data_IF_130468556686
#
_entry.id   IF_130468556686
#
_cell.length_a   1.000
_cell.length_b   1.000
_cell.length_c   1.000
_cell.angle_alpha   90.00
_cell.angle_beta   90.00
_cell.angle_gamma   90.00
#
_symmetry.space_group_name_H-M   'P 1'
#
loop_
_entity.id
_entity.type
_entity.pdbx_description
1 polymer ?
#
# COMPACT_ATOMS: atom_id res chain seq x y z
N UNK A 1 39.19 -18.29 -1.70
CA UNK A 1 38.49 -18.88 -0.47
C UNK A 1 37.55 -17.55 0.27
N UNK A 2 36.20 -17.85 0.28
CA UNK A 2 35.16 -17.19 0.43
C UNK A 2 34.57 -17.74 0.85
N UNK A 3 33.78 -17.52 2.42
CA UNK A 3 33.39 -18.72 3.62
C UNK A 3 31.90 -19.11 3.36
N UNK A 4 31.51 -19.94 2.65
CA UNK A 4 30.00 -20.20 2.38
C UNK A 4 29.56 -20.47 3.67
N UNK A 5 28.03 -20.44 4.26
CA UNK A 5 27.31 -20.70 4.88
C UNK A 5 27.19 -21.39 6.06
N UNK A 6 27.01 -21.24 7.59
CA UNK A 6 26.12 -21.69 8.69
C UNK A 6 24.98 -21.27 9.09
N UNK A 7 23.79 -21.79 8.31
CA UNK A 7 22.77 -21.09 9.27
C UNK A 7 22.31 -21.78 10.56
N UNK A 8 22.16 -20.88 11.57
CA UNK A 8 22.01 -20.68 12.52
C UNK A 8 20.59 -21.35 13.23
N UNK A 9 20.61 -23.00 13.64
CA UNK A 9 19.21 -23.15 14.23
C UNK A 9 18.50 -22.81 15.50
N UNK A 10 17.65 -22.42 14.79
CA UNK A 10 16.84 -21.49 16.11
C UNK A 10 15.61 -22.51 16.45
N UNK A 11 16.14 -23.41 17.97
CA UNK A 11 15.43 -23.43 18.34
C UNK A 11 13.85 -23.47 18.24
N UNK A 12 13.12 -24.23 18.26
CA UNK A 12 11.07 -24.38 18.38
C UNK A 12 11.35 -24.72 20.05
N UNK A 13 11.09 -23.70 20.44
CA UNK A 13 10.54 -23.94 22.09
C UNK A 13 9.06 -22.52 22.71
N UNK A 14 8.12 -23.41 22.35
CA UNK A 14 6.94 -23.88 23.33
C UNK A 14 6.58 -22.45 23.54
N UNK A 15 5.68 -21.62 22.98
CA UNK A 15 5.10 -20.16 23.78
C UNK A 15 2.89 -20.75 23.53
N UNK A 16 3.25 -21.95 24.62
CA UNK A 16 1.60 -21.91 24.99
C UNK A 16 0.34 -20.74 24.04
N UNK A 17 -0.42 -21.67 23.17
CA UNK A 17 -1.08 -21.57 22.69
C UNK A 17 -2.13 -21.24 23.42
N UNK A 18 -2.68 -19.46 24.01
CA UNK A 18 -3.84 -19.33 24.36
C UNK A 18 -4.39 -19.77 23.46
N UNK A 19 -5.35 -20.55 23.52
CA UNK A 19 -6.32 -20.79 22.31
C UNK A 19 -7.55 -19.60 22.97
N UNK A 20 -7.62 -18.24 22.60
CA UNK A 20 -8.47 -17.51 22.46
C UNK A 20 -9.33 -18.63 20.95
N UNK A 21 -10.35 -19.18 21.55
CA UNK A 21 -11.71 -19.30 21.26
C UNK A 21 -12.44 -18.52 20.77
N UNK A 22 -12.16 -17.43 19.72
CA UNK A 22 -13.49 -16.55 19.31
C UNK A 22 -14.15 -17.51 19.20
N UNK A 23 -14.71 -17.20 20.38
CA UNK A 23 -16.42 -17.77 20.07
C UNK A 23 -17.33 -16.38 19.16
N UNK A 24 -17.66 -16.98 18.05
CA UNK A 24 -19.20 -15.95 17.53
C UNK A 24 -19.71 -14.94 18.57
N UNK A 25 -19.28 -13.82 19.25
CA UNK A 25 -20.36 -12.89 19.99
C UNK A 25 -20.36 -12.23 19.16
N UNK A 26 -21.57 -12.43 18.15
CA UNK A 26 -22.27 -11.50 17.54
C UNK A 26 -23.03 -10.10 18.90
N UNK A 27 -22.34 -9.03 19.06
CA UNK A 27 -22.87 -8.10 19.79
C UNK A 27 -23.97 -7.71 19.75
N UNK A 28 -24.84 -8.48 20.20
CA UNK A 28 -26.34 -7.87 19.82
C UNK A 28 -26.91 -7.26 20.93
N UNK A 29 -27.45 -6.27 20.58
CA UNK A 29 -27.65 -5.31 22.08
C UNK A 29 -29.03 -5.85 22.68
N UNK A 30 -29.72 -6.32 21.97
CA UNK A 30 -31.32 -7.25 22.40
C UNK A 30 -30.71 -8.49 23.25
N UNK A 31 -29.23 -9.23 22.79
CA UNK A 31 -28.96 -10.29 23.89
C UNK A 31 -28.36 -9.65 25.11
N UNK A 32 -27.67 -8.57 25.46
CA UNK A 32 -27.20 -7.42 26.70
C UNK A 32 -28.37 -7.21 27.44
N UNK A 33 -29.64 -6.99 26.53
CA UNK A 33 -30.89 -6.14 27.17
C UNK A 33 -31.25 -7.20 27.69
N UNK A 34 -31.85 -8.42 27.39
CA UNK A 34 -32.40 -9.69 27.93
C UNK A 34 -31.85 -9.97 29.09
N UNK A 35 -30.00 -10.02 29.27
CA UNK A 35 -29.12 -10.43 30.41
C UNK A 35 -29.30 -9.45 31.17
N UNK A 36 -29.74 -8.25 31.08
CA UNK A 36 -29.93 -7.15 32.21
C UNK A 36 -31.27 -7.59 32.77
N UNK A 37 -32.26 -7.48 32.05
CA UNK A 37 -33.34 -8.70 32.75
C UNK A 37 -33.48 -9.69 33.55
N UNK A 38 -32.37 -10.33 33.10
CA UNK A 38 -32.58 -11.67 33.60
C UNK A 38 -31.85 -11.06 35.40
N UNK A 39 -30.43 -10.24 35.04
CA UNK A 39 -30.29 -9.81 36.42
C UNK A 39 -30.90 -9.47 37.17
N UNK A 40 -32.28 -8.25 37.05
CA UNK A 40 -32.57 -7.85 37.38
C UNK A 40 -34.47 -8.34 38.19
N UNK A 41 -34.09 -9.86 37.22
CA UNK A 41 -35.08 -10.86 37.71
C UNK A 41 -34.23 -11.93 38.97
N UNK A 42 -33.39 -11.42 39.32
CA UNK A 42 -32.40 -12.95 39.74
C UNK A 42 -33.09 -12.78 41.72
N UNK A 43 -33.60 -11.64 41.84
CA UNK A 43 -33.69 -11.57 43.03
C UNK A 43 -34.99 -11.78 43.08
N UNK A 44 -35.46 -13.02 43.88
CA UNK A 44 -37.47 -13.27 43.68
C UNK A 44 -38.21 -12.68 44.88
N UNK A 45 -39.43 -12.44 44.41
CA UNK A 45 -40.42 -11.67 45.16
C UNK A 45 -40.17 -12.21 46.74
N UNK A 46 -40.55 -13.40 46.54
CA UNK A 46 -40.58 -13.99 47.75
C UNK A 46 -39.43 -14.45 48.53
N UNK A 47 -37.93 -14.01 48.39
CA UNK A 47 -36.86 -14.17 48.73
C UNK A 47 -36.73 -12.49 49.21
N UNK A 48 -36.79 -11.87 48.32
CA UNK A 48 -36.97 -10.18 49.16
C UNK A 48 -38.13 -10.31 50.17
N UNK A 49 -39.20 -11.06 50.03
CA UNK A 49 -40.25 -10.33 51.19
C UNK A 49 -39.53 -11.22 52.48
N UNK A 50 -39.07 -12.15 52.61
CA UNK A 50 -38.33 -12.91 53.71
C UNK A 50 -37.58 -11.92 54.66
N UNK A 51 -36.77 -11.21 53.70
CA UNK A 51 -35.72 -9.90 54.06
C UNK A 51 -36.55 -8.56 54.97
N UNK A 52 -37.36 -8.19 54.54
CA UNK A 52 -38.23 -7.17 54.52
C UNK A 52 -39.19 -7.40 56.15
N UNK A 53 -38.70 -5.85 56.86
CA UNK A 53 -40.15 -5.85 57.70
C UNK A 53 -41.45 -5.54 57.67
N UNK A 54 -42.50 -6.77 58.29
CA UNK A 54 -43.89 -7.24 58.25
C UNK A 54 -44.49 -6.00 58.65
N UNK A 55 -44.24 -4.47 58.03
CA UNK A 55 -45.09 -3.62 58.24
C UNK A 55 -46.15 -3.32 57.49
N UNK A 56 -47.51 -2.96 58.89
CA UNK A 56 -48.84 -2.72 58.25
C UNK A 56 -49.10 -1.55 57.22
N UNK A 57 -49.69 -2.21 56.00
CA UNK A 57 -49.80 -0.63 55.20
C UNK A 57 -48.80 -0.64 53.73
N UNK A 58 -47.40 -0.97 54.42
CA UNK A 58 -46.30 -0.85 53.30
C UNK A 58 -46.65 -2.25 52.11
N UNK A 59 -47.07 -1.76 50.46
CA UNK A 59 -46.98 -2.44 49.52
C UNK A 59 -45.22 -2.96 48.90
N UNK A 60 -45.21 -3.70 49.67
CA UNK A 60 -43.69 -3.92 49.56
C UNK A 60 -43.29 -4.53 48.27
N UNK A 61 -44.35 -5.69 47.84
CA UNK A 61 -44.22 -6.41 46.47
C UNK A 61 -44.03 -4.58 44.96
N UNK A 62 -44.98 -3.97 45.47
CA UNK A 62 -45.01 -3.22 44.55
C UNK A 62 -43.46 -2.27 44.50
N UNK A 63 -43.43 -1.55 45.67
CA UNK A 63 -41.95 -1.26 45.61
C UNK A 63 -40.99 -1.99 45.30
N UNK A 64 -40.59 -3.35 45.04
CA UNK A 64 -39.65 -4.02 44.91
C UNK A 64 -39.54 -4.30 43.10
N UNK A 65 -40.88 -4.52 42.66
CA UNK A 65 -40.95 -4.36 40.87
C UNK A 65 -40.61 -2.57 40.54
N UNK A 66 -41.03 -1.64 41.30
CA UNK A 66 -40.61 -0.20 41.01
C UNK A 66 -39.39 -0.37 41.02
N UNK A 67 -38.42 -1.33 41.83
CA UNK A 67 -37.19 -0.70 41.93
C UNK A 67 -36.68 -1.41 41.36
N UNK A 68 -36.71 -2.86 41.01
CA UNK A 68 -36.22 -3.80 39.88
C UNK A 68 -36.39 -3.23 38.44
N UNK A 69 -37.61 -2.35 37.94
CA UNK A 69 -37.79 -1.48 36.61
C UNK A 69 -36.73 -0.22 36.69
N UNK A 70 -36.43 0.58 37.86
CA UNK A 70 -35.86 1.68 38.02
C UNK A 70 -34.08 0.86 37.78
N UNK A 71 -33.79 -0.54 38.37
CA UNK A 71 -32.06 -0.50 38.51
C UNK A 71 -32.35 -0.75 36.54
N UNK A 72 -33.40 -2.04 36.10
CA UNK A 72 -32.93 -1.72 34.56
C UNK A 72 -32.89 -1.02 33.73
N UNK A 73 -33.84 0.03 34.24
CA UNK A 73 -33.82 1.04 33.17
C UNK A 73 -32.55 1.96 33.31
N UNK A 74 -31.93 2.11 34.42
CA UNK A 74 -30.59 2.51 34.58
C UNK A 74 -29.48 2.30 34.18
N UNK A 75 -29.27 0.69 33.87
CA UNK A 75 -28.80 -0.48 33.38
C UNK A 75 -28.31 -0.19 31.66
N UNK A 76 -29.95 -0.09 31.31
CA UNK A 76 -30.07 0.34 29.80
C UNK A 76 -29.49 1.84 29.49
N UNK A 77 -29.73 2.85 30.26
CA UNK A 77 -29.45 4.13 29.95
C UNK A 77 -27.83 4.31 29.76
N UNK A 78 -26.86 3.86 31.05
CA UNK A 78 -25.74 3.47 31.50
C UNK A 78 -25.29 3.05 29.69
N UNK A 79 -25.64 1.66 29.77
CA UNK A 79 -25.22 1.26 28.48
C UNK A 79 -25.13 1.64 27.51
N UNK A 80 -26.48 2.58 26.87
CA UNK A 80 -26.30 3.32 25.51
C UNK A 80 -25.80 4.61 25.88
N UNK A 81 -25.68 5.11 26.71
CA UNK A 81 -24.65 6.30 26.70
C UNK A 81 -23.20 5.86 26.30
N UNK A 82 -22.43 5.22 26.95
CA UNK A 82 -21.50 4.24 26.98
C UNK A 82 -21.60 3.78 25.40
N UNK A 83 -22.55 3.66 25.37
CA UNK A 83 -22.50 2.99 23.44
C UNK A 83 -22.49 4.12 22.36
N UNK A 84 -23.10 5.05 22.22
CA UNK A 84 -23.19 6.34 21.58
C UNK A 84 -21.84 6.93 22.60
N UNK A 85 -21.20 7.15 23.52
CA UNK A 85 -20.05 7.82 23.49
C UNK A 85 -18.72 6.98 23.59
N UNK A 86 -18.27 5.35 23.26
CA UNK A 86 -17.35 5.19 22.32
C UNK A 86 -17.26 4.90 20.79
N UNK A 87 -18.70 5.40 20.34
CA UNK A 87 -19.16 5.74 19.15
C UNK A 87 -19.18 3.93 18.40
N UNK A 88 -19.90 3.18 19.15
CA UNK A 88 -20.03 2.06 18.86
C UNK A 88 -20.50 1.76 17.41
N UNK A 89 -21.39 1.52 17.04
CA UNK A 89 -22.20 1.54 15.82
C UNK A 89 -21.14 2.00 14.33
N UNK A 90 -20.16 2.93 14.58
CA UNK A 90 -19.27 3.05 13.94
C UNK A 90 -18.05 2.40 13.75
N UNK A 91 -17.55 1.85 14.45
CA UNK A 91 -16.39 0.75 15.12
C UNK A 91 -17.39 -0.67 14.63
N UNK A 92 -18.35 -1.31 15.28
CA UNK A 92 -18.96 -2.13 14.45
C UNK A 92 -19.36 -2.52 12.96
N UNK A 93 -19.69 -1.12 12.35
CA UNK A 93 -19.65 -1.15 10.76
C UNK A 93 -18.63 -1.12 9.79
N UNK A 94 -17.64 -0.78 10.79
CA UNK A 94 -15.82 -1.26 10.58
C UNK A 94 -15.44 -2.48 10.41
N UNK A 95 -15.55 -2.87 11.39
CA UNK A 95 -15.74 -4.52 11.26
C UNK A 95 -16.10 -5.71 10.14
N UNK A 96 -17.66 -5.17 10.35
CA UNK A 96 -18.19 -6.28 9.47
C UNK A 96 -17.64 -5.99 7.55
N UNK A 97 -17.49 -4.55 7.61
CA UNK A 97 -16.83 -4.10 6.14
C UNK A 97 -15.40 -5.00 6.11
N UNK A 98 -14.30 -4.98 7.26
CA UNK A 98 -13.33 -5.74 7.14
C UNK A 98 -13.83 -7.21 7.08
N UNK A 99 -14.75 -7.67 7.53
CA UNK A 99 -15.02 -9.32 7.95
C UNK A 99 -15.41 -9.48 6.21
N UNK A 100 -16.33 -9.18 5.88
CA UNK A 100 -16.40 -9.13 4.23
C UNK A 100 -15.30 -8.56 3.61
N UNK A 101 -14.51 -8.12 3.55
CA UNK A 101 -13.19 -8.04 3.06
C UNK A 101 -12.12 -9.23 3.11
N UNK A 102 -12.46 -9.32 4.25
CA UNK A 102 -10.79 -10.14 4.39
C UNK A 102 -11.64 -12.03 5.04
N UNK A 103 -12.03 -12.15 5.51
CA UNK A 103 -13.09 -13.52 6.09
C UNK A 103 -13.32 -14.80 4.83
N UNK A 104 -13.48 -13.84 3.46
CA UNK A 104 -14.24 -14.12 2.59
C UNK A 104 -13.44 -15.06 1.49
N UNK A 105 -12.04 -13.69 1.23
CA UNK A 105 -11.09 -14.58 0.56
C UNK A 105 -10.40 -15.76 1.15
N UNK A 106 -10.17 -15.71 2.49
CA UNK A 106 -9.36 -16.59 3.32
C UNK A 106 -9.54 -17.53 4.68
N UNK A 107 -11.22 -17.98 4.74
CA UNK A 107 -11.57 -18.05 5.50
C UNK A 107 -10.84 -19.34 6.68
N UNK A 108 -9.73 -20.18 6.36
CA UNK A 108 -9.36 -21.00 6.70
C UNK A 108 -7.38 -21.00 6.59
N UNK A 109 -7.20 -19.56 6.83
CA UNK A 109 -5.66 -19.14 7.11
C UNK A 109 -5.82 -17.84 8.38
N UNK A 110 -5.04 -18.64 9.20
CA UNK A 110 -4.77 -17.82 10.55
C UNK A 110 -4.00 -16.18 9.49
N UNK A 111 -4.63 -15.14 10.09
CA UNK A 111 -4.36 -13.81 9.70
C UNK A 111 -3.33 -13.35 10.15
N UNK A 112 -1.98 -12.94 9.72
CA UNK A 112 -1.27 -12.34 10.65
C UNK A 112 -1.79 -11.27 11.77
N UNK A 113 -1.61 -11.47 13.00
CA UNK A 113 -1.52 -10.12 13.98
C UNK A 113 -0.47 -10.09 14.21
N UNK A 114 0.08 -8.33 14.56
CA UNK A 114 1.29 -7.81 15.49
C UNK A 114 1.63 -7.94 16.75
N UNK A 115 2.77 -9.06 17.08
CA UNK A 115 3.38 -9.52 18.26
C UNK A 115 4.00 -8.50 18.81
N UNK A 116 3.47 -8.10 19.91
CA UNK A 116 3.91 -6.91 20.87
C UNK A 116 5.77 -6.96 20.63
N UNK A 117 6.06 -8.02 20.21
CA UNK A 117 8.17 -8.02 20.40
C UNK A 117 8.29 -7.86 19.12
N UNK A 118 7.51 -7.59 18.02
CA UNK A 118 8.52 -7.68 16.68
C UNK A 118 7.95 -5.94 16.05
N UNK A 119 8.00 -5.32 16.74
CA UNK A 119 8.07 -3.81 15.94
C UNK A 119 8.30 -3.53 14.89
N UNK A 120 10.08 -4.45 14.52
CA UNK A 120 10.29 -4.23 13.24
C UNK A 120 9.66 -5.04 12.36
N UNK A 121 9.02 -6.06 12.46
CA UNK A 121 8.38 -7.08 11.75
C UNK A 121 7.16 -5.96 11.37
N UNK A 122 6.09 -5.25 12.35
CA UNK A 122 5.22 -4.38 11.93
C UNK A 122 5.66 -2.79 11.11
N UNK A 123 6.80 -2.34 11.47
CA UNK A 123 7.02 -1.42 10.78
C UNK A 123 7.28 -1.74 9.01
N UNK A 124 7.84 -2.89 8.92
CA UNK A 124 8.16 -3.55 7.76
C UNK A 124 6.99 -3.74 6.58
N UNK A 125 5.92 -4.03 7.36
CA UNK A 125 4.92 -4.57 7.21
C UNK A 125 4.15 -3.31 6.92
N UNK A 126 4.03 -2.18 7.27
CA UNK A 126 3.48 -0.55 7.27
C UNK A 126 4.30 -0.05 6.07
N UNK A 127 5.18 -0.22 6.17
CA UNK A 127 6.15 0.55 4.53
C UNK A 127 6.19 -0.01 3.14
N UNK A 128 6.09 -1.50 3.34
CA UNK A 128 5.91 -2.76 2.31
C UNK A 128 4.67 -1.75 1.15
N UNK A 129 3.64 -1.80 1.38
CA UNK A 129 2.85 -0.95 0.37
C UNK A 129 3.26 0.29 -0.05
N UNK A 130 3.81 1.12 0.75
CA UNK A 130 4.14 1.96 -0.04
C UNK A 130 5.74 1.90 -0.53
N UNK A 131 6.98 1.49 -0.19
CA UNK A 131 7.81 0.95 -1.41
C UNK A 131 7.71 0.03 -2.50
N UNK A 132 6.39 -0.95 -2.78
CA UNK A 132 5.94 -1.25 -3.78
C UNK A 132 5.07 -0.24 -4.65
N UNK A 133 4.74 0.70 -3.70
CA UNK A 133 4.25 1.94 -4.86
C UNK A 133 5.22 2.81 -5.53
N UNK A 134 6.40 3.37 -4.71
CA UNK A 134 7.63 3.71 -5.21
C UNK A 134 8.67 3.43 -6.24
N UNK A 135 8.66 1.92 -5.76
CA UNK A 135 9.17 1.13 -6.89
C UNK A 135 8.43 0.99 -8.78
N UNK A 136 7.29 1.00 -8.45
CA UNK A 136 6.38 0.80 -9.19
C UNK A 136 6.43 2.40 -10.21
N UNK A 137 6.65 3.16 -9.94
CA UNK A 137 6.76 5.02 -10.27
C UNK A 137 8.33 4.87 -10.88
N UNK A 138 9.20 4.43 -10.17
CA UNK A 138 10.88 4.64 -10.69
C UNK A 138 11.30 3.65 -11.56
N UNK A 139 10.54 2.07 -12.18
CA UNK A 139 10.51 1.80 -12.47
C UNK A 139 9.65 2.17 -13.97
N UNK A 140 8.66 2.69 -14.04
CA UNK A 140 8.05 3.60 -14.98
C UNK A 140 9.17 5.09 -15.77
N UNK A 141 9.50 5.32 -14.42
CA UNK A 141 10.12 6.47 -15.20
C UNK A 141 11.70 6.35 -15.35
N UNK A 142 12.14 5.17 -15.23
CA UNK A 142 13.10 4.61 -15.60
C UNK A 142 13.00 4.30 -17.11
N UNK A 143 12.36 3.33 -17.29
CA UNK A 143 11.78 2.90 -18.83
C UNK A 143 11.15 3.91 -19.76
N UNK A 144 10.54 4.97 -19.18
CA UNK A 144 10.39 6.55 -20.19
C UNK A 144 11.73 6.91 -20.68
N UNK A 145 12.37 6.92 -19.83
CA UNK A 145 14.05 7.58 -19.61
C UNK A 145 14.94 7.59 -20.79
N UNK A 146 14.74 5.72 -20.80
CA UNK A 146 15.53 4.67 -20.87
C UNK A 146 14.84 5.09 -23.20
N UNK A 147 13.60 4.98 -23.48
CA UNK A 147 12.89 4.88 -24.12
C UNK A 147 13.73 6.63 -25.17
N UNK A 148 13.47 7.24 -24.61
CA UNK A 148 13.65 8.96 -24.96
C UNK A 148 14.87 8.85 -25.43
N UNK A 149 16.03 8.24 -24.25
CA UNK A 149 17.41 8.29 -24.70
C UNK A 149 17.74 7.43 -25.96
N UNK A 150 17.43 5.97 -26.31
CA UNK A 150 17.32 5.51 -27.32
C UNK A 150 16.63 6.01 -28.68
N UNK A 151 15.32 7.05 -28.61
CA UNK A 151 15.26 7.68 -29.82
C UNK A 151 15.90 9.07 -29.84
N UNK A 152 16.68 9.39 -28.95
CA UNK A 152 18.23 10.61 -29.34
C UNK A 152 19.05 9.77 -30.02
N UNK A 153 19.66 8.75 -29.62
CA UNK A 153 20.17 8.06 -30.30
C UNK A 153 20.36 7.67 -31.48
N UNK A 154 19.37 7.19 -31.44
CA UNK A 154 18.56 6.83 -33.54
C UNK A 154 18.90 8.50 -33.97
N UNK A 155 18.54 9.24 -33.68
CA UNK A 155 18.69 10.94 -34.55
C UNK A 155 19.97 11.56 -34.40
N UNK A 156 20.99 11.18 -33.68
CA UNK A 156 22.40 11.65 -33.24
C UNK A 156 22.71 10.58 -34.79
N UNK A 157 22.70 9.21 -34.32
CA UNK A 157 23.10 8.67 -35.84
C UNK A 157 22.92 8.80 -37.03
N UNK A 158 21.69 8.95 -36.86
CA UNK A 158 21.69 9.77 -38.52
C UNK A 158 21.89 10.75 -38.92
N UNK A 159 21.76 12.05 -38.15
CA UNK A 159 22.66 13.46 -38.20
C UNK A 159 24.12 12.91 -38.26
N UNK A 160 25.05 11.98 -37.51
CA UNK A 160 26.48 11.73 -37.82
C UNK A 160 26.67 10.91 -39.65
N UNK A 161 25.62 10.52 -39.42
CA UNK A 161 25.59 9.24 -41.20
C UNK A 161 25.39 10.77 -42.77
N UNK A 162 24.06 11.47 -42.02
CA UNK A 162 24.05 12.64 -43.07
C UNK A 162 25.61 13.25 -43.23
N UNK A 163 25.97 14.37 -42.15
CA UNK A 163 27.29 14.99 -41.92
C UNK A 163 28.62 13.86 -42.97
N UNK A 164 28.69 12.70 -42.52
CA UNK A 164 29.57 11.92 -43.28
C UNK A 164 29.45 11.83 -44.69
N UNK A 165 28.28 11.91 -45.34
CA UNK A 165 28.03 12.15 -46.44
C UNK A 165 28.70 13.37 -47.20
N UNK A 166 27.99 14.07 -46.49
CA UNK A 166 28.25 15.89 -46.95
C UNK A 166 29.60 15.94 -46.87
N UNK A 167 30.52 15.55 -46.05
CA UNK A 167 31.88 15.46 -45.87
C UNK A 167 32.42 14.40 -47.22
N UNK A 168 31.82 13.53 -47.39
CA UNK A 168 32.17 13.29 -49.03
C UNK A 168 32.04 13.87 -50.07
N UNK A 169 30.85 14.61 -50.43
CA UNK A 169 30.52 15.14 -51.21
C UNK A 169 31.35 16.50 -51.20
N UNK A 170 31.74 17.00 -50.17
CA UNK A 170 33.09 18.39 -50.42
C UNK A 170 33.95 18.10 -50.85
N UNK A 171 34.60 16.90 -50.55
CA UNK A 171 36.01 16.15 -50.94
C UNK A 171 36.04 16.06 -52.39
N UNK A 172 34.46 15.12 -52.66
CA UNK A 172 34.74 15.19 -53.72
C UNK A 172 34.54 16.47 -55.07
N UNK A 173 34.20 17.61 -54.55
CA UNK A 173 33.87 18.95 -55.39
C UNK A 173 35.53 19.73 -55.01
N UNK A 174 35.66 19.54 -54.17
CA UNK A 174 37.55 19.55 -53.68
C UNK A 174 38.41 19.03 -54.78
N UNK A 175 38.41 17.64 -54.81
CA UNK A 175 39.25 17.39 -55.67
C UNK A 175 38.83 17.62 -57.13
N UNK A 176 37.54 17.66 -57.61
CA UNK A 176 37.07 18.16 -59.04
C UNK A 176 37.86 19.54 -59.34
N UNK A 177 37.60 20.20 -58.51
CA UNK A 177 38.32 21.93 -58.95
C UNK A 177 39.89 21.68 -59.14
N UNK A 178 40.68 20.65 -58.16
CA UNK A 178 41.73 21.14 -58.25
C UNK A 178 42.01 19.93 -59.52
N UNK A 179 41.54 19.34 -60.28
CA UNK A 179 41.49 18.70 -61.69
C UNK A 179 41.63 19.90 -62.60
N UNK A 180 40.34 20.49 -62.41
CA UNK A 180 39.79 22.06 -63.06
C UNK A 180 41.12 22.68 -63.44
N UNK A 181 41.39 23.19 -62.11
CA UNK A 181 43.21 23.88 -62.34
C UNK A 181 44.07 23.46 -62.55
N UNK A 182 44.69 22.34 -62.50
CA UNK A 182 45.63 21.74 -63.24
C UNK A 182 45.38 21.93 -64.80
N UNK A 183 43.64 21.54 -65.16
CA UNK A 183 43.77 21.25 -66.75
C UNK A 183 44.36 23.24 -67.61
N UNK A 184 43.48 24.10 -66.58
CA UNK A 184 43.58 25.61 -67.18
C UNK A 184 45.22 25.50 -66.72
N UNK A 185 45.77 24.97 -65.87
CA UNK A 185 47.38 25.65 -65.93
C UNK A 185 47.95 24.74 -67.22
N UNK A 186 47.74 23.77 -67.72
CA UNK A 186 48.93 23.03 -68.77
C UNK A 186 48.30 23.76 -69.85
N UNK A 187 46.53 24.37 -69.84
CA UNK A 187 46.47 24.61 -71.14
C UNK A 187 47.04 26.32 -71.48
N UNK A 188 47.25 27.12 -70.53
CA UNK A 188 47.99 28.17 -70.45
C UNK A 188 49.68 28.02 -70.36
N UNK A 189 50.39 27.25 -69.86
CA UNK A 189 51.43 26.57 -70.19
C UNK A 189 51.40 26.27 -71.87
N UNK A 190 50.89 25.57 -72.81
CA UNK A 190 50.73 25.35 -74.13
C UNK A 190 50.31 26.40 -74.98
N UNK A 191 49.65 27.55 -74.33
CA UNK A 191 50.07 28.68 -74.85
C UNK A 191 50.47 29.18 -75.08
N UNK A 192 51.39 29.69 -73.41
CA UNK A 192 53.06 30.37 -73.46
C UNK A 192 53.88 29.93 -74.61
N UNK A 193 54.08 28.70 -74.43
CA UNK A 193 54.88 27.97 -75.61
C UNK A 193 54.69 28.22 -76.85
N UNK A 194 53.21 28.14 -77.60
CA UNK A 194 53.02 28.39 -78.71
C UNK A 194 53.18 30.11 -79.06
N UNK A 195 52.66 30.75 -77.98
CA UNK A 195 52.85 31.85 -78.24
C UNK A 195 54.74 32.58 -78.48
N UNK A 196 55.23 31.77 -77.74
CA UNK A 196 57.12 31.89 -77.38
C UNK A 196 57.71 31.73 -78.73
N UNK A 197 56.76 30.36 -79.79
CA UNK A 197 57.39 30.11 -81.20
C UNK A 197 56.77 30.96 -81.88
N UNK A 198 55.57 31.47 -82.07
CA UNK A 198 55.26 32.90 -82.98
C UNK A 198 55.44 34.14 -83.25
N UNK A 199 56.48 34.64 -81.77
CA UNK A 199 57.04 35.50 -82.18
C UNK A 199 58.76 35.56 -82.61
N UNK A 200 59.40 36.18 -83.35
CA UNK A 200 60.00 36.54 -83.89
C UNK A 200 61.14 36.35 -83.13
#
# INVERSE_FOLDING_TARGET
>A
MFNMGEPEQVEDNNRNDTTMNNSVVTFDNFRILKEFSNIANLVRTEEFLETVPKLRGVKWVQMFNCLKQDILSEMEQEISSMWEFENMPKKLEILEKQKEKYAEINPNKSVWRPQNNDIKGQLKAFDVANLRKQKSLLLSLAQENESKANRLKKTVAAKRGYLKALQMDIQKYQKKSEQIMIKIHEKIENHEKLANYMLP
#
